data_IF_201761695288
#
_entry.id   IF_201761695288
#
_cell.length_a   1.000
_cell.length_b   1.000
_cell.length_c   1.000
_cell.angle_alpha   90.00
_cell.angle_beta   90.00
_cell.angle_gamma   90.00
#
_symmetry.space_group_name_H-M   'P 1'
#
loop_
_entity.id
_entity.type
_entity.pdbx_description
1 polymer ?
#
# COMPACT_ATOMS: atom_id res chain seq x y z
N UNK A 1 -34.69 -35.34 26.76
CA UNK A 1 -33.27 -35.83 26.41
C UNK A 1 -33.11 -34.29 25.24
N UNK A 2 -32.05 -33.70 25.99
CA UNK A 2 -31.31 -32.48 25.02
C UNK A 2 -30.65 -32.75 25.51
N UNK A 3 -29.33 -33.08 25.24
CA UNK A 3 -27.49 -32.47 25.99
C UNK A 3 -27.30 -31.35 25.07
N UNK A 4 -26.52 -30.38 25.32
CA UNK A 4 -26.53 -29.06 24.76
C UNK A 4 -24.75 -29.60 23.90
N UNK A 5 -24.83 -29.76 22.29
CA UNK A 5 -23.72 -30.37 21.70
C UNK A 5 -22.96 -28.75 21.53
N UNK A 6 -21.70 -28.92 22.48
CA UNK A 6 -20.59 -28.93 21.75
C UNK A 6 -19.94 -27.70 20.74
N UNK A 7 -20.16 -26.55 21.60
CA UNK A 7 -19.86 -25.13 20.46
C UNK A 7 -18.74 -24.57 21.16
N UNK A 8 -17.56 -25.14 21.79
CA UNK A 8 -16.48 -24.93 22.44
C UNK A 8 -15.43 -25.53 22.21
N UNK A 9 -14.78 -25.92 20.87
CA UNK A 9 -13.59 -26.62 20.53
C UNK A 9 -12.67 -26.14 19.75
N UNK A 10 -13.23 -25.12 18.48
CA UNK A 10 -12.48 -25.03 17.50
C UNK A 10 -12.04 -23.16 17.00
N UNK A 11 -12.22 -22.10 17.99
CA UNK A 11 -12.21 -21.00 18.64
C UNK A 11 -10.84 -20.68 17.96
N UNK A 12 -9.31 -21.48 18.80
CA UNK A 12 -8.34 -21.36 19.02
C UNK A 12 -7.44 -20.91 17.11
N UNK A 13 -7.73 -22.25 16.51
CA UNK A 13 -6.98 -22.45 15.32
C UNK A 13 -7.45 -21.34 14.27
N UNK A 14 -8.51 -20.79 14.08
CA UNK A 14 -8.95 -19.88 12.93
C UNK A 14 -8.04 -18.22 13.43
N UNK A 15 -7.92 -18.35 14.52
CA UNK A 15 -7.17 -16.84 15.06
C UNK A 15 -5.77 -17.05 14.63
N UNK A 16 -5.22 -18.18 15.04
CA UNK A 16 -3.88 -18.77 14.49
C UNK A 16 -3.76 -18.39 13.09
N UNK A 17 -4.33 -19.22 12.29
CA UNK A 17 -4.05 -18.91 10.49
C UNK A 17 -4.29 -16.67 10.45
N UNK A 18 -5.24 -16.11 10.96
CA UNK A 18 -4.93 -14.96 10.50
C UNK A 18 -4.08 -14.55 10.80
N UNK A 19 -3.39 -14.78 12.14
CA UNK A 19 -1.57 -13.84 12.58
C UNK A 19 -0.89 -14.51 11.35
N UNK A 20 -0.79 -15.79 11.20
CA UNK A 20 0.26 -16.02 10.09
C UNK A 20 0.31 -15.57 8.74
N UNK A 21 -1.04 -15.41 8.33
CA UNK A 21 -1.07 -14.83 7.01
C UNK A 21 -1.06 -13.18 6.62
N UNK A 22 -1.11 -12.66 7.90
CA UNK A 22 -0.70 -11.41 8.38
C UNK A 22 0.71 -11.12 8.69
N UNK A 23 1.66 -11.91 9.25
CA UNK A 23 2.59 -11.95 9.09
C UNK A 23 3.94 -12.30 7.83
N UNK A 24 2.83 -13.22 6.91
CA UNK A 24 3.54 -13.44 5.54
C UNK A 24 3.68 -11.96 4.37
N UNK A 25 2.81 -10.93 5.30
CA UNK A 25 2.72 -10.09 4.35
C UNK A 25 3.57 -8.85 4.58
N UNK A 26 4.18 -9.35 6.01
CA UNK A 26 5.30 -8.16 6.88
C UNK A 26 6.66 -8.68 6.49
N UNK A 27 6.82 -9.83 6.84
CA UNK A 27 7.70 -10.36 6.26
C UNK A 27 8.92 -11.07 5.31
N UNK A 28 7.78 -11.01 4.32
CA UNK A 28 8.03 -11.35 2.85
C UNK A 28 8.65 -10.32 2.19
N UNK A 29 10.43 -9.99 1.69
CA UNK A 29 10.55 -9.29 0.61
C UNK A 29 9.02 -9.16 -0.50
N UNK A 30 8.48 -8.19 -0.34
CA UNK A 30 7.60 -8.17 -1.82
C UNK A 30 8.83 -7.72 -2.80
N UNK A 31 7.90 -8.36 -4.09
CA UNK A 31 8.53 -7.59 -5.33
C UNK A 31 8.49 -6.49 -5.67
N UNK A 32 8.70 -5.44 -4.69
CA UNK A 32 9.12 -4.28 -4.27
C UNK A 32 9.60 -4.05 -3.30
N UNK A 33 10.39 -4.45 -2.57
CA UNK A 33 11.22 -4.38 -1.72
C UNK A 33 12.61 -3.66 -1.91
N UNK A 34 12.20 -2.47 -2.31
CA UNK A 34 13.68 -1.19 -2.21
C UNK A 34 15.02 -2.26 -2.29
N UNK A 35 15.63 -1.75 -3.05
CA UNK A 35 17.04 -1.88 -2.71
C UNK A 35 17.82 -1.52 -1.44
N UNK A 36 18.43 -2.05 -0.36
CA UNK A 36 18.75 -0.97 1.03
C UNK A 36 19.31 0.22 0.13
N UNK A 37 18.46 1.31 1.53
CA UNK A 37 19.26 2.71 1.63
C UNK A 37 19.16 3.77 0.23
N UNK A 38 18.45 3.16 -0.55
CA UNK A 38 17.23 4.67 -1.67
C UNK A 38 17.09 5.91 -0.18
N UNK A 39 17.42 6.91 -0.32
CA UNK A 39 17.46 8.27 1.02
C UNK A 39 15.87 8.40 0.41
N UNK A 40 14.38 7.84 0.64
CA UNK A 40 13.39 7.45 1.05
C UNK A 40 12.57 8.80 1.38
N UNK A 41 13.54 9.71 1.80
CA UNK A 41 13.10 11.24 2.17
C UNK A 41 13.89 12.48 1.08
N UNK A 42 14.48 11.92 0.29
CA UNK A 42 14.87 12.39 -0.86
C UNK A 42 13.90 12.57 -1.44
N UNK A 43 13.81 11.14 -1.91
CA UNK A 43 12.68 11.00 -3.32
C UNK A 43 11.20 11.03 -2.66
N UNK A 44 11.31 11.42 -1.22
CA UNK A 44 9.70 11.77 -0.89
C UNK A 44 9.74 13.47 -1.29
N UNK A 45 10.66 14.18 -0.67
CA UNK A 45 11.04 15.72 -1.19
C UNK A 45 11.11 16.14 -2.47
N UNK A 46 11.77 15.35 -3.41
CA UNK A 46 11.60 15.59 -4.67
C UNK A 46 9.97 15.52 -5.50
N UNK A 47 9.58 14.43 -4.94
CA UNK A 47 8.21 14.83 -5.57
C UNK A 47 7.49 16.12 -5.03
N UNK A 48 7.69 15.81 -3.86
CA UNK A 48 6.76 17.08 -3.37
C UNK A 48 6.85 18.75 -3.78
N UNK A 49 8.50 18.56 -3.96
CA UNK A 49 8.88 19.77 -4.81
C UNK A 49 8.08 19.91 -6.43
N UNK A 50 7.86 18.78 -6.93
CA UNK A 50 7.09 19.10 -8.20
C UNK A 50 5.85 19.10 -8.20
N UNK A 51 4.95 18.66 -6.75
CA UNK A 51 3.67 18.93 -6.11
C UNK A 51 3.24 20.16 -6.37
N UNK A 52 4.71 20.77 -5.47
CA UNK A 52 3.87 22.36 -5.00
C UNK A 52 4.47 23.28 -6.39
N UNK A 53 5.42 22.80 -7.43
CA UNK A 53 5.58 23.96 -8.53
C UNK A 53 4.05 23.62 -9.39
N UNK A 54 3.60 22.32 -9.10
CA UNK A 54 2.03 22.67 -10.24
C UNK A 54 2.68 21.10 -11.31
N UNK A 55 3.64 20.86 -11.24
CA UNK A 55 4.52 20.05 -12.36
C UNK A 55 3.65 18.43 -11.74
N UNK A 56 2.55 17.88 -12.24
CA UNK A 56 1.93 16.85 -11.38
C UNK A 56 2.22 15.62 -12.77
N UNK A 57 2.80 15.92 -13.90
CA UNK A 57 3.43 14.98 -14.40
C UNK A 57 4.90 14.71 -14.13
N UNK A 58 5.56 15.28 -13.66
CA UNK A 58 7.26 14.96 -12.80
C UNK A 58 6.74 14.36 -11.85
N UNK A 59 5.73 14.55 -10.88
CA UNK A 59 5.47 14.39 -9.69
C UNK A 59 5.05 12.42 -9.48
N UNK A 60 4.08 12.30 -11.02
CA UNK A 60 3.35 11.16 -11.13
C UNK A 60 4.75 10.16 -11.37
N UNK A 61 6.28 10.43 -11.75
CA UNK A 61 7.07 9.40 -12.00
C UNK A 61 7.71 8.87 -10.64
N UNK A 62 7.33 9.49 -9.21
CA UNK A 62 7.69 9.02 -8.58
C UNK A 62 6.87 8.47 -7.99
N UNK A 63 5.51 7.76 -8.48
CA UNK A 63 5.09 7.06 -8.00
C UNK A 63 5.24 5.57 -7.96
N UNK A 64 4.94 4.48 -7.20
CA UNK A 64 5.15 3.02 -6.81
C UNK A 64 4.98 2.53 -8.79
N UNK A 65 5.56 0.80 -9.50
CA UNK A 65 5.45 0.49 -10.62
C UNK A 65 3.65 0.37 -10.62
N UNK A 66 3.23 -0.28 -9.52
CA UNK A 66 2.00 -0.91 -9.00
C UNK A 66 0.71 0.36 -8.63
N UNK A 67 0.95 1.45 -9.05
CA UNK A 67 0.07 2.86 -8.76
C UNK A 67 -0.22 2.95 -10.59
N UNK A 68 0.72 2.72 -10.96
CA UNK A 68 0.95 3.42 -12.60
C UNK A 68 0.66 2.96 -13.61
N UNK A 69 0.89 0.95 -13.17
CA UNK A 69 -0.10 -0.17 -13.92
C UNK A 69 -1.60 -0.05 -13.83
N UNK A 70 -2.12 1.33 -13.46
CA UNK A 70 -3.66 1.05 -13.13
C UNK A 70 -4.05 2.64 -13.47
N UNK A 71 -3.50 3.55 -12.98
CA UNK A 71 -3.76 4.76 -13.40
C UNK A 71 -2.73 5.95 -14.42
N UNK A 72 -3.36 6.16 -15.15
CA UNK A 72 -2.42 6.81 -16.38
C UNK A 72 -2.34 8.05 -15.85
N UNK A 73 -1.04 8.71 -16.44
CA UNK A 73 -0.71 10.41 -16.15
C UNK A 73 -1.58 11.31 -15.79
N UNK A 74 -2.28 11.39 -17.30
CA UNK A 74 -3.63 12.18 -17.30
C UNK A 74 -4.87 12.09 -15.95
N UNK A 75 -4.91 10.59 -15.76
CA UNK A 75 -6.06 10.59 -14.76
C UNK A 75 -5.50 11.10 -13.34
N UNK A 76 -4.25 11.20 -13.39
CA UNK A 76 -3.47 11.44 -12.28
C UNK A 76 -3.70 12.83 -11.75
N UNK A 77 -3.08 13.99 -13.33
CA UNK A 77 -3.35 14.96 -13.38
C UNK A 77 -5.04 15.48 -12.93
N UNK A 78 -5.82 15.11 -13.54
CA UNK A 78 -7.01 15.41 -13.35
C UNK A 78 -7.23 15.52 -11.88
N UNK A 79 -6.56 14.36 -10.92
CA UNK A 79 -6.94 13.82 -9.69
C UNK A 79 -6.43 15.14 -8.56
N UNK A 80 -5.35 15.43 -9.30
CA UNK A 80 -4.37 16.61 -8.68
C UNK A 80 -5.30 18.04 -8.94
N UNK A 81 -5.20 18.36 -9.89
CA UNK A 81 -5.70 19.43 -10.19
C UNK A 81 -7.35 19.81 -9.82
N UNK A 82 -7.95 18.66 -9.20
CA UNK A 82 -10.00 18.58 -8.90
C UNK A 82 -9.60 18.49 -7.31
N UNK A 83 -8.24 19.12 -6.26
CA UNK A 83 -8.31 18.78 -5.26
C UNK A 83 -8.55 20.36 -5.31
N UNK A 84 -9.75 20.45 -4.06
CA UNK A 84 -9.69 21.06 -3.17
C UNK A 84 -8.75 21.45 -2.23
N UNK A 85 -8.10 22.31 -1.64
CA UNK A 85 -7.07 22.53 -0.51
C UNK A 85 -7.99 23.35 0.43
#
# INVERSE_FOLDING_TARGET
MSKNSTLSRFTPACLAGLVLSLAGCATAPGPGAAPVAEDIGSRAQARWDRVLAGDFSGAYEFLSPGFRSSVTPDQYLRSMLGRKV
#
